data_IF_277432625634
#
_entry.id   IF_277432625634
#
_cell.length_a   1.000
_cell.length_b   1.000
_cell.length_c   1.000
_cell.angle_alpha   90.00
_cell.angle_beta   90.00
_cell.angle_gamma   90.00
#
_symmetry.space_group_name_H-M   'P 1'
#
loop_
_entity.id
_entity.type
_entity.pdbx_description
1 polymer ?
#
# COMPACT_ATOMS: atom_id res chain seq x y z
N UNK A 1 -13.64 32.89 -0.54
CA UNK A 1 -13.16 32.10 -1.63
C UNK A 1 -12.37 30.88 -1.14
N UNK A 2 -12.19 30.20 -0.21
CA UNK A 2 -11.05 29.50 0.53
C UNK A 2 -10.42 28.60 0.30
N UNK A 3 -11.63 27.56 -0.57
CA UNK A 3 -11.47 26.34 -0.90
C UNK A 3 -10.67 25.93 -1.94
N UNK A 4 -10.40 26.86 -2.81
CA UNK A 4 -9.20 26.86 -3.45
C UNK A 4 -8.11 26.61 -3.45
N UNK A 5 -7.27 28.03 -2.06
CA UNK A 5 -6.34 27.49 -1.43
C UNK A 5 -6.07 26.35 -0.69
N UNK A 6 -7.45 26.28 0.06
CA UNK A 6 -7.19 24.49 0.76
C UNK A 6 -6.93 23.16 -0.08
N UNK A 7 -7.55 23.04 -1.22
CA UNK A 7 -7.78 22.06 -1.89
C UNK A 7 -6.20 22.32 -2.27
N UNK A 8 -5.61 23.02 -3.18
CA UNK A 8 -4.22 23.65 -3.54
C UNK A 8 -3.14 22.94 -2.63
N UNK A 9 -3.21 23.79 -1.38
CA UNK A 9 -2.54 23.09 -0.15
C UNK A 9 -2.08 21.24 0.16
N UNK A 10 -4.08 21.03 0.44
CA UNK A 10 -4.20 19.51 0.79
C UNK A 10 -3.10 18.77 -0.48
N UNK A 11 -3.55 19.11 -1.52
CA UNK A 11 -2.80 18.39 -3.10
C UNK A 11 -1.48 18.00 -3.32
N UNK A 12 -1.07 19.62 -2.84
CA UNK A 12 0.64 19.61 -2.82
C UNK A 12 1.55 18.76 -1.71
N UNK A 13 0.44 18.54 -0.39
CA UNK A 13 0.93 18.16 0.85
C UNK A 13 0.59 16.42 0.23
N UNK A 14 -0.21 15.82 -0.08
CA UNK A 14 -0.48 14.59 -0.53
C UNK A 14 0.68 14.18 -1.33
N UNK A 15 0.72 15.10 -2.83
CA UNK A 15 1.65 14.58 -3.49
C UNK A 15 2.98 14.55 -3.34
N UNK A 16 3.22 15.35 -2.26
CA UNK A 16 4.70 15.50 -1.44
C UNK A 16 5.51 14.42 -0.45
N UNK A 17 4.33 13.68 0.44
CA UNK A 17 4.29 12.50 1.49
C UNK A 17 4.15 11.27 0.36
N UNK A 18 3.35 11.09 -0.73
CA UNK A 18 3.74 10.26 -1.95
C UNK A 18 4.80 9.85 -2.70
N UNK A 19 5.59 11.25 -2.96
CA UNK A 19 6.58 11.18 -3.76
C UNK A 19 8.14 10.92 -2.19
N UNK A 20 7.58 11.30 -1.30
CA UNK A 20 8.57 10.73 -0.63
C UNK A 20 8.85 9.14 -0.16
N UNK A 21 7.55 9.07 0.19
CA UNK A 21 7.32 7.47 0.56
C UNK A 21 8.13 6.51 -0.93
N UNK A 22 7.83 6.94 -1.88
CA UNK A 22 8.35 6.55 -3.05
C UNK A 22 9.45 6.17 -3.21
N UNK A 23 10.02 7.60 -2.64
CA UNK A 23 11.30 7.88 -2.65
C UNK A 23 12.60 6.79 -1.77
N UNK A 24 11.45 6.54 -0.61
CA UNK A 24 12.62 6.21 0.39
C UNK A 24 12.06 4.51 1.08
N UNK A 25 10.89 4.36 0.71
CA UNK A 25 10.07 3.20 1.15
C UNK A 25 11.07 2.00 0.48
N UNK A 26 11.14 0.55 1.03
CA UNK A 26 11.66 -0.56 0.18
C UNK A 26 10.75 -0.91 -0.73
N UNK A 27 11.28 -1.80 -1.98
CA UNK A 27 10.00 -2.61 -2.30
C UNK A 27 9.01 -3.86 -1.83
N UNK A 28 7.29 -2.77 -2.19
CA UNK A 28 6.94 -4.07 -1.39
C UNK A 28 6.75 -5.50 -1.37
N UNK A 29 7.08 -6.53 -0.22
CA UNK A 29 6.94 -7.65 -1.35
C UNK A 29 5.34 -8.06 -1.22
N UNK A 30 5.22 -8.65 -2.05
CA UNK A 30 3.63 -9.57 -2.30
C UNK A 30 3.97 -10.95 -1.40
N UNK A 31 4.52 -11.27 -1.09
CA UNK A 31 4.79 -12.58 -0.60
C UNK A 31 4.44 -11.80 1.58
N UNK A 32 4.60 -11.26 1.61
CA UNK A 32 4.88 -10.71 3.16
C UNK A 32 3.82 -9.96 3.48
N UNK A 33 3.01 -9.37 2.01
CA UNK A 33 1.84 -8.05 2.19
C UNK A 33 0.86 -8.79 2.56
N UNK A 34 -0.14 -8.32 3.63
CA UNK A 34 -0.89 -8.81 4.02
C UNK A 34 -2.44 -8.76 3.20
N UNK A 35 -3.35 -9.16 3.05
CA UNK A 35 -4.29 -9.60 2.27
C UNK A 35 -4.94 -8.57 2.00
N UNK A 36 -5.40 -7.32 1.10
CA UNK A 36 -6.14 -6.44 0.53
C UNK A 36 -7.58 -6.30 1.59
N UNK A 37 -8.10 -7.48 1.18
CA UNK A 37 -9.38 -7.57 2.24
C UNK A 37 -8.96 -9.22 3.31
N UNK A 38 -9.16 -8.24 4.42
CA UNK A 38 -8.99 -9.38 5.68
C UNK A 38 -10.75 -9.20 6.10
N UNK A 39 -11.04 -10.07 5.59
CA UNK A 39 -12.79 -10.81 6.15
C UNK A 39 -12.84 -11.09 7.21
N UNK A 40 -11.77 -10.75 8.22
CA UNK A 40 -12.13 -11.38 9.57
C UNK A 40 -12.14 -12.49 9.80
N UNK A 41 -11.39 -13.88 8.97
CA UNK A 41 -11.16 -14.90 9.19
C UNK A 41 -10.08 -15.34 10.46
N UNK A 42 -9.26 -14.54 10.28
CA UNK A 42 -7.79 -14.33 11.14
C UNK A 42 -6.85 -15.29 10.05
N UNK A 43 -7.27 -15.72 9.26
CA UNK A 43 -6.34 -16.44 7.97
C UNK A 43 -5.39 -15.54 7.56
N UNK A 44 -3.98 -15.91 7.66
CA UNK A 44 -3.35 -14.68 6.74
C UNK A 44 -3.74 -15.67 5.16
N UNK A 45 -3.69 -14.44 4.42
CA UNK A 45 -3.55 -14.97 2.07
C UNK A 45 -2.89 -16.30 2.06
N UNK A 46 -2.72 -17.41 2.77
CA UNK A 46 -2.52 -18.39 2.69
C UNK A 46 -2.63 -17.71 1.24
N UNK A 47 -1.63 -18.72 0.57
CA UNK A 47 -1.49 -17.95 -1.16
C UNK A 47 -2.04 -19.19 -2.30
N UNK A 48 -3.01 -18.67 -2.90
CA UNK A 48 -3.86 -20.07 -3.34
C UNK A 48 -2.14 -20.84 -4.35
N UNK A 49 -3.12 -22.49 -4.19
CA UNK A 49 -2.28 -23.22 -4.64
C UNK A 49 -0.87 -22.32 -5.69
N UNK A 50 -1.24 -21.98 -6.69
CA UNK A 50 -0.03 -21.57 -7.87
C UNK A 50 0.67 -19.91 -6.81
N UNK A 51 0.77 -19.65 -5.70
CA UNK A 51 1.78 -18.94 -5.41
C UNK A 51 2.35 -19.44 -4.29
N UNK A 52 2.58 -21.05 -3.84
CA UNK A 52 3.07 -21.45 -3.19
C UNK A 52 4.84 -21.12 -3.68
N UNK A 53 5.76 -20.48 -3.02
CA UNK A 53 7.46 -20.53 -3.84
C UNK A 53 7.47 -21.84 -3.89
N UNK A 54 8.38 -22.60 -5.11
CA UNK A 54 8.86 -23.22 -5.27
C UNK A 54 10.34 -23.61 -4.12
N UNK A 55 9.76 -24.77 -3.18
CA UNK A 55 11.15 -25.25 -2.27
C UNK A 55 12.54 -25.10 -2.61
N UNK A 56 12.72 -24.38 -1.89
CA UNK A 56 14.56 -24.65 -1.77
C UNK A 56 14.90 -26.03 -1.12
#
# INVERSE_FOLDING_TARGET
MTRRPVVLILLTAAAGFLAFDLARSAPLDPYLAPPLFALGSGQAAGGAHCAALPAR
#
